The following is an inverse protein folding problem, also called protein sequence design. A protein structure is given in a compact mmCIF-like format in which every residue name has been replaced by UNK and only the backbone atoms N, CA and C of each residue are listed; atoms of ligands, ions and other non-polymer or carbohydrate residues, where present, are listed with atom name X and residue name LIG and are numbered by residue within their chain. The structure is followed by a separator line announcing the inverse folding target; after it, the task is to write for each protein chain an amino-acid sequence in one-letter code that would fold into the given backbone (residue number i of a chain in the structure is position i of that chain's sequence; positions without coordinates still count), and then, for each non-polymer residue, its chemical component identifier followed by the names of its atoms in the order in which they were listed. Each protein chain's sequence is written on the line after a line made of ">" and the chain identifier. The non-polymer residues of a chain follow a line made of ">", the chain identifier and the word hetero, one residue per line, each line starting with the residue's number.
data_IF_633386614441
#
_entry.id   IF_633386614441
#
_cell.length_a   1.000
_cell.length_b   1.000
_cell.length_c   1.000
_cell.angle_alpha   90.00
_cell.angle_beta   90.00
_cell.angle_gamma   90.00
#
_symmetry.space_group_name_H-M   'P 1'
#
loop_
_entity.id
_entity.type
_entity.pdbx_description
1 polymer ?
#
# COMPACT_ATOMS: atom_id res chain seq x y z
N UNK A 1 -21.83 -31.49 24.03
CA UNK A 1 -21.87 -30.58 22.21
C UNK A 1 -22.39 -29.29 22.32
N UNK A 2 -21.24 -28.25 22.78
CA UNK A 2 -21.06 -27.13 23.47
C UNK A 2 -21.65 -25.98 21.97
N UNK A 3 -22.86 -25.50 21.48
CA UNK A 3 -22.85 -24.96 20.35
C UNK A 3 -22.17 -23.86 20.58
N UNK A 4 -21.01 -23.36 20.14
CA UNK A 4 -20.23 -21.97 19.85
C UNK A 4 -21.50 -20.80 18.88
N UNK A 5 -21.74 -19.96 19.99
CA UNK A 5 -22.64 -18.90 19.20
C UNK A 5 -22.12 -18.29 18.27
N UNK A 6 -22.72 -17.96 17.06
CA UNK A 6 -21.22 -16.93 16.36
C UNK A 6 -21.29 -15.66 16.59
N UNK A 7 -19.84 -15.33 16.74
CA UNK A 7 -19.68 -14.09 17.52
C UNK A 7 -20.27 -12.61 16.12
N UNK A 8 -21.24 -12.03 17.03
CA UNK A 8 -22.11 -10.82 15.96
C UNK A 8 -20.52 -9.88 15.96
N UNK A 9 -20.23 -10.13 14.75
CA UNK A 9 -19.16 -8.67 14.02
C UNK A 9 -20.09 -7.30 14.59
N UNK A 10 -19.32 -7.51 16.05
CA UNK A 10 -19.79 -5.71 16.76
C UNK A 10 -18.85 -4.85 15.74
N UNK A 11 -19.76 -4.17 15.13
CA UNK A 11 -19.53 -2.85 14.17
C UNK A 11 -18.65 -1.94 15.38
N UNK A 12 -17.45 -1.72 15.01
CA UNK A 12 -17.29 -1.10 16.41
C UNK A 12 -17.08 0.66 16.28
N UNK A 13 -17.91 1.01 16.87
CA UNK A 13 -18.38 2.54 16.70
C UNK A 13 -17.27 3.52 16.07
N UNK A 14 -18.11 4.10 15.36
CA UNK A 14 -17.00 4.88 14.65
C UNK A 14 -16.67 6.07 15.13
N UNK A 15 -15.44 6.34 15.42
CA UNK A 15 -14.80 7.16 16.82
C UNK A 15 -15.38 8.33 15.99
N UNK A 16 -15.79 9.88 16.71
CA UNK A 16 -16.00 11.01 16.32
C UNK A 16 -15.08 11.66 15.26
N UNK A 17 -13.35 10.97 16.07
CA UNK A 17 -12.39 11.87 15.18
C UNK A 17 -12.01 11.02 13.99
N UNK A 18 -12.57 10.31 13.71
CA UNK A 18 -12.20 9.36 11.67
C UNK A 18 -11.92 10.15 11.08
N UNK A 19 -11.97 10.83 11.11
CA UNK A 19 -11.87 13.05 10.18
C UNK A 19 -11.18 13.17 10.39
N UNK A 20 -9.71 13.13 11.61
CA UNK A 20 -9.28 13.82 11.77
C UNK A 20 -7.67 13.61 10.76
N UNK A 21 -7.49 12.14 10.93
CA UNK A 21 -6.33 11.63 10.06
C UNK A 21 -6.53 12.66 8.21
N UNK A 22 -7.33 12.39 8.15
CA UNK A 22 -7.59 12.66 6.58
C UNK A 22 -7.61 14.38 6.47
N UNK A 23 -8.38 15.11 7.38
CA UNK A 23 -8.03 16.75 7.40
C UNK A 23 -6.87 16.87 8.01
N UNK A 24 -5.76 16.66 8.42
CA UNK A 24 -4.73 16.59 9.13
C UNK A 24 -3.73 16.57 7.64
N UNK A 25 -4.27 15.51 6.78
CA UNK A 25 -3.30 15.43 5.57
C UNK A 25 -3.38 15.80 5.31
N UNK A 26 -5.10 16.49 4.30
CA UNK A 26 -5.24 17.01 3.20
C UNK A 26 -4.49 18.54 3.65
N UNK A 27 -4.68 19.11 4.78
CA UNK A 27 -4.24 20.51 4.91
C UNK A 27 -2.82 20.28 5.01
N UNK A 28 -2.19 19.73 5.36
CA UNK A 28 -0.40 19.49 5.19
C UNK A 28 -0.29 19.33 3.49
N UNK A 29 -0.85 18.58 2.81
CA UNK A 29 -1.21 18.21 1.68
C UNK A 29 -1.13 19.22 0.62
N UNK A 30 -2.05 19.85 0.86
CA UNK A 30 -2.43 21.48 0.58
C UNK A 30 -1.32 21.85 0.52
N UNK A 31 -0.71 22.79 1.62
CA UNK A 31 0.42 23.32 2.10
C UNK A 31 1.89 22.76 1.53
N UNK A 32 2.07 22.06 1.19
CA UNK A 32 3.22 20.89 0.76
C UNK A 32 2.96 21.17 -0.66
N UNK A 33 1.44 21.34 -1.81
CA UNK A 33 1.98 21.24 -3.00
C UNK A 33 1.85 22.99 -3.11
N UNK A 34 1.50 24.17 -2.17
CA UNK A 34 1.57 25.22 -2.97
C UNK A 34 3.09 25.67 -2.39
N UNK A 35 3.04 25.07 -1.71
CA UNK A 35 4.84 24.93 -1.36
C UNK A 35 5.80 24.95 -2.68
N UNK A 36 5.28 23.78 -3.48
CA UNK A 36 6.11 22.73 -4.30
C UNK A 36 5.77 24.22 -5.37
N UNK A 37 4.53 24.80 -5.86
CA UNK A 37 4.11 25.52 -6.66
C UNK A 37 5.14 26.78 -6.54
N UNK A 38 4.91 27.54 -5.27
CA UNK A 38 5.28 28.87 -5.18
C UNK A 38 6.85 28.55 -4.98
N UNK A 39 7.47 27.71 -4.91
CA UNK A 39 9.23 26.99 -5.45
C UNK A 39 9.24 27.42 -7.04
N UNK A 40 8.63 26.82 -7.89
CA UNK A 40 8.59 26.61 -9.29
C UNK A 40 8.57 27.60 -10.16
N UNK A 41 7.58 29.09 -9.47
CA UNK A 41 7.26 29.83 -10.14
C UNK A 41 7.05 30.87 -9.47
N UNK A 42 7.90 31.91 -9.86
CA UNK A 42 8.01 33.57 -9.39
C UNK A 42 6.53 33.81 -9.22
N UNK A 43 5.69 33.72 -10.15
CA UNK A 43 4.45 34.40 -10.72
C UNK A 43 3.64 34.31 -9.47
N UNK A 44 3.45 32.57 -9.31
CA UNK A 44 2.85 31.94 -8.42
C UNK A 44 3.39 32.70 -6.81
N UNK A 45 4.40 32.70 -6.61
CA UNK A 45 5.23 33.17 -4.91
C UNK A 45 4.32 34.75 -5.46
N UNK A 46 4.26 35.40 -6.20
CA UNK A 46 3.94 36.42 -5.99
C UNK A 46 2.25 36.71 -6.10
N UNK A 47 1.79 36.18 -6.87
CA UNK A 47 0.23 36.12 -6.24
C UNK A 47 -0.06 35.94 -4.71
N UNK A 48 1.04 34.74 -4.02
CA UNK A 48 0.70 33.96 -3.18
C UNK A 48 1.36 35.28 -1.74
N UNK A 49 2.12 36.01 -2.63
CA UNK A 49 2.91 36.61 -1.29
C UNK A 49 2.32 36.79 0.01
N UNK A 50 1.37 37.73 0.31
CA UNK A 50 0.68 38.31 1.30
C UNK A 50 0.21 36.67 2.40
N UNK A 51 -0.66 36.15 1.91
CA UNK A 51 -1.17 34.74 2.30
C UNK A 51 -0.14 33.82 3.01
N UNK A 52 0.83 33.84 2.09
CA UNK A 52 1.90 32.86 2.22
C UNK A 52 3.20 32.98 3.80
N UNK A 53 3.30 34.79 3.84
CA UNK A 53 3.95 35.35 4.80
C UNK A 53 3.01 35.00 5.67
N UNK A 54 2.21 35.41 5.86
CA UNK A 54 1.12 35.11 6.78
C UNK A 54 0.92 33.50 7.95
N UNK A 55 1.19 32.70 6.27
CA UNK A 55 0.68 31.29 7.43
C UNK A 55 2.42 31.32 7.58
N UNK A 56 3.68 31.35 6.99
CA UNK A 56 4.92 31.43 7.09
C UNK A 56 5.15 31.84 9.17
N UNK A 57 4.74 32.97 8.97
CA UNK A 57 4.67 33.60 10.34
C UNK A 57 4.19 33.38 11.73
N UNK A 58 2.78 33.04 11.10
CA UNK A 58 1.82 32.73 12.10
C UNK A 58 0.93 31.49 12.79
N UNK A 59 1.20 30.26 11.44
CA UNK A 59 0.43 29.11 11.77
C UNK A 59 1.37 28.00 10.83
N UNK A 60 1.94 28.10 10.02
CA UNK A 60 3.02 27.21 9.95
C UNK A 60 4.45 27.71 9.00
N UNK A 61 5.87 26.88 9.24
CA UNK A 61 6.85 27.39 8.90
C UNK A 61 6.72 27.31 6.98
N UNK A 62 6.70 28.16 5.99
CA UNK A 62 6.39 27.86 5.35
C UNK A 62 7.42 28.75 4.41
N UNK A 63 8.50 28.50 3.88
CA UNK A 63 9.93 29.21 3.56
C UNK A 63 9.40 29.39 2.22
N UNK A 64 9.79 30.79 1.83
CA UNK A 64 10.03 31.11 0.88
C UNK A 64 10.44 30.16 -0.80
N UNK A 65 11.00 29.49 -0.71
CA UNK A 65 12.20 28.69 -1.32
C UNK A 65 12.67 27.66 -1.24
N UNK A 66 11.90 26.29 -0.96
CA UNK A 66 12.73 24.98 -0.34
C UNK A 66 11.58 23.83 -1.04
N UNK A 67 12.63 23.03 -2.05
CA UNK A 67 12.26 22.15 -2.71
C UNK A 67 11.94 20.57 -1.63
N UNK A 68 12.67 21.30 -0.75
CA UNK A 68 13.26 19.89 0.30
C UNK A 68 12.06 19.67 1.55
N UNK A 69 11.60 21.14 2.02
CA UNK A 69 10.52 21.14 2.46
C UNK A 69 9.28 20.98 2.04
N UNK A 70 9.15 20.96 0.91
CA UNK A 70 7.92 20.90 0.16
C UNK A 70 7.48 19.19 -0.19
N UNK A 71 8.69 18.57 0.28
CA UNK A 71 8.85 17.24 0.16
C UNK A 71 8.80 16.36 1.05
N UNK A 72 9.03 16.94 2.44
CA UNK A 72 8.96 16.64 3.97
C UNK A 72 7.64 16.62 4.11
N UNK A 73 6.86 18.34 3.82
CA UNK A 73 5.16 17.99 4.33
C UNK A 73 4.75 17.12 3.35
N UNK A 74 4.52 16.94 2.20
CA UNK A 74 4.76 15.98 0.93
C UNK A 74 4.71 14.28 1.57
N UNK A 75 5.54 14.37 2.38
CA UNK A 75 6.02 12.69 3.08
C UNK A 75 5.12 13.22 4.49
N UNK A 76 4.99 14.14 4.81
CA UNK A 76 4.19 14.39 6.47
C UNK A 76 2.32 14.06 6.09
N UNK A 77 2.57 14.75 5.01
CA UNK A 77 0.47 14.52 4.71
C UNK A 77 0.15 12.78 4.44
N UNK A 78 0.96 12.42 3.52
CA UNK A 78 1.24 11.15 2.95
C UNK A 78 0.89 10.17 4.61
N UNK A 79 2.03 10.50 5.47
CA UNK A 79 1.84 9.72 6.25
C UNK A 79 1.08 9.92 7.56
N UNK A 80 0.63 10.95 8.13
CA UNK A 80 -0.95 11.41 8.61
C UNK A 80 -1.92 10.90 8.09
N UNK A 81 -2.29 10.83 6.76
CA UNK A 81 -3.06 9.81 5.92
C UNK A 81 -2.89 8.79 6.33
N UNK A 82 -1.88 7.99 6.26
CA UNK A 82 -1.75 6.85 6.77
C UNK A 82 -1.61 6.45 7.99
N UNK A 83 -2.27 7.32 8.70
CA UNK A 83 -3.00 7.37 10.46
C UNK A 83 -1.19 6.68 11.09
N UNK A 84 -0.21 7.31 10.99
CA UNK A 84 1.28 7.02 11.33
C UNK A 84 1.15 7.81 12.70
N UNK A 85 1.84 6.95 13.78
CA UNK A 85 1.60 7.31 14.95
C UNK A 85 2.88 8.74 15.34
N UNK A 86 3.54 8.45 14.50
CA UNK A 86 5.28 9.01 14.41
C UNK A 86 5.01 10.41 13.35
N UNK A 87 4.14 10.51 12.67
CA UNK A 87 3.57 11.64 11.89
C UNK A 87 2.72 12.44 12.72
N UNK A 88 1.54 12.14 13.29
CA UNK A 88 0.97 12.74 14.35
C UNK A 88 2.19 13.56 15.74
N UNK A 89 3.20 12.64 16.18
CA UNK A 89 3.68 12.99 17.16
C UNK A 89 4.82 14.35 16.43
N UNK A 90 5.53 14.20 15.25
CA UNK A 90 6.04 15.01 14.44
C UNK A 90 4.94 16.54 14.47
N UNK A 91 3.68 16.15 13.75
CA UNK A 91 2.82 17.14 13.99
C UNK A 91 2.63 17.89 15.15
N UNK A 92 1.87 17.09 16.00
CA UNK A 92 1.54 17.59 17.62
C UNK A 92 3.01 18.50 18.09
N UNK A 93 4.23 18.36 17.84
CA UNK A 93 5.48 18.72 18.42
C UNK A 93 5.72 19.77 17.47
N UNK A 94 5.46 19.97 16.39
CA UNK A 94 5.37 21.24 15.50
C UNK A 94 4.55 22.41 15.91
N UNK A 95 3.51 22.03 16.10
CA UNK A 95 2.05 22.89 17.01
C UNK A 95 2.46 23.34 17.82
N UNK A 96 3.42 22.76 19.29
CA UNK A 96 3.18 23.11 20.18
C UNK A 96 4.50 23.66 20.09
N UNK A 97 5.47 24.03 19.60
CA UNK A 97 6.33 24.41 19.52
C UNK A 97 6.00 26.09 18.83
N UNK A 98 5.41 25.87 17.70
CA UNK A 98 4.85 27.12 17.22
C UNK A 98 4.03 27.85 17.76
N UNK A 99 3.33 27.15 18.97
CA UNK A 99 2.44 28.13 19.77
C UNK A 99 3.43 28.41 20.81
N UNK A 100 4.44 27.79 21.33
CA UNK A 100 5.05 28.51 22.16
C UNK A 100 6.45 29.60 21.84
N UNK A 101 6.47 29.47 20.57
CA UNK A 101 6.98 30.67 19.77
C UNK A 101 6.17 32.17 19.54
N UNK A 102 5.06 31.98 19.06
CA UNK A 102 4.06 32.98 19.15
C UNK A 102 3.72 33.59 20.48
N UNK A 103 3.68 32.66 21.37
CA UNK A 103 3.10 32.96 23.03
C UNK A 103 4.55 33.78 23.44
N UNK A 104 5.70 33.76 23.11
CA UNK A 104 7.38 34.26 23.43
C UNK A 104 7.16 35.51 22.72
N UNK A 105 6.64 35.54 21.79
CA UNK A 105 6.51 36.51 20.64
C UNK A 105 5.77 37.81 21.29
N UNK A 106 4.55 37.31 21.78
CA UNK A 106 3.37 37.95 22.32
C UNK A 106 3.71 38.60 23.69
N UNK A 107 4.76 37.71 24.17
CA UNK A 107 5.13 37.88 25.81
C UNK A 107 6.51 39.26 25.54
N UNK A 108 7.30 38.80 24.41
CA UNK A 108 8.01 40.51 24.49
C UNK A 108 7.76 41.62 23.99
N UNK A 109 6.61 41.61 23.49
CA UNK A 109 5.82 42.93 23.34
C UNK A 109 6.75 44.07 22.13
N UNK A 110 6.61 45.06 22.31
CA UNK A 110 6.85 45.45 21.27
C UNK A 110 6.09 45.52 19.59
N UNK A 111 5.40 45.05 19.57
CA UNK A 111 4.84 44.27 17.82
C UNK A 111 3.28 45.25 17.97
N UNK A 112 3.76 45.92 16.37
CA UNK A 112 2.07 46.36 15.70
C UNK A 112 0.98 45.69 15.71
N UNK A 113 -0.16 46.56 15.81
CA UNK A 113 -1.20 46.08 15.94
C UNK A 113 -1.37 44.88 14.75
N UNK A 114 -1.18 44.80 13.33
CA UNK A 114 -0.94 43.89 12.59
C UNK A 114 -0.59 42.69 13.22
N UNK A 115 0.87 42.43 13.64
CA UNK A 115 1.50 41.85 14.31
C UNK A 115 0.45 41.02 15.45
N UNK A 116 0.73 41.66 16.56
CA UNK A 116 -0.23 41.41 17.77
C UNK A 116 -1.48 40.36 17.36
N UNK A 117 -2.40 41.08 16.22
CA UNK A 117 -3.43 40.64 15.88
C UNK A 117 -2.75 39.01 14.97
N UNK A 118 -2.08 39.11 13.85
CA UNK A 118 -1.40 37.84 13.46
C UNK A 118 -0.94 36.46 14.28
N UNK A 119 -0.28 37.00 15.57
CA UNK A 119 0.27 36.14 17.00
C UNK A 119 -1.03 35.66 17.31
N UNK A 120 -1.82 36.39 17.70
CA UNK A 120 -2.78 35.89 18.37
C UNK A 120 -3.67 34.95 17.93
N UNK A 121 -3.86 35.24 16.67
CA UNK A 121 -4.79 34.32 15.74
C UNK A 121 -3.95 32.74 15.52
N UNK A 122 -2.56 33.08 15.12
CA UNK A 122 -1.72 31.60 14.98
C UNK A 122 -2.02 31.18 16.07
N UNK A 123 -1.66 31.72 17.50
CA UNK A 123 -1.49 31.36 18.81
C UNK A 123 -2.70 29.95 19.24
N UNK A 124 -3.83 30.84 18.66
CA UNK A 124 -5.45 30.43 18.85
C UNK A 124 -5.33 29.04 18.00
N UNK A 125 -5.36 29.09 16.51
CA UNK A 125 -5.21 28.46 15.83
C UNK A 125 -4.51 27.00 15.47
N UNK A 126 -2.63 27.17 16.85
CA UNK A 126 -2.04 26.35 16.91
C UNK A 126 -3.16 25.45 18.56
N UNK A 127 -3.65 26.14 19.14
CA UNK A 127 -3.79 25.79 20.64
C UNK A 127 -5.18 24.55 19.87
N UNK A 128 -5.91 25.23 19.00
CA UNK A 128 -7.18 24.49 18.72
C UNK A 128 -6.65 23.18 17.86
N UNK A 129 -5.60 23.23 16.73
CA UNK A 129 -5.26 21.83 16.33
C UNK A 129 -4.56 20.87 17.34
N UNK A 130 -3.94 21.76 17.92
CA UNK A 130 -3.20 20.43 19.37
C UNK A 130 -4.70 20.04 19.70
N UNK A 131 -5.32 20.54 20.56
CA UNK A 131 -6.78 20.04 20.96
C UNK A 131 -7.33 19.38 20.64
N UNK A 132 -6.89 19.67 18.50
CA UNK A 132 -8.27 18.53 17.72
C UNK A 132 -7.11 17.18 18.08
N UNK A 133 -6.06 17.71 17.65
CA UNK A 133 -5.34 16.35 17.32
C UNK A 133 -4.97 15.54 18.65
N UNK A 134 -4.58 16.23 19.84
CA UNK A 134 -4.58 15.28 21.05
C UNK A 134 -5.93 14.11 21.23
N UNK A 135 -7.29 15.11 20.82
CA UNK A 135 -8.71 14.25 21.25
C UNK A 135 -8.83 13.25 20.01
N UNK A 136 -7.77 13.09 19.11
CA UNK A 136 -7.71 12.28 17.81
C UNK A 136 -6.81 11.12 18.13
N UNK A 137 -5.76 11.04 19.11
CA UNK A 137 -5.21 10.40 19.18
C UNK A 137 -4.80 8.90 18.90
N UNK A 138 -6.06 8.56 19.65
CA UNK A 138 -6.32 7.03 19.06
C UNK A 138 -6.44 6.84 17.41
N UNK A 139 -6.98 7.63 16.59
CA UNK A 139 -6.55 7.05 15.03
C UNK A 139 -5.14 6.97 14.67
N UNK A 140 -4.90 7.29 15.19
CA UNK A 140 -3.22 7.67 14.41
C UNK A 140 -2.34 6.30 15.54
N UNK A 141 -2.97 5.35 14.93
CA UNK A 141 -2.43 4.04 15.80
C UNK A 141 -1.43 2.63 14.78
N UNK A 142 -1.22 3.70 13.55
CA UNK A 142 -0.03 2.65 12.54
C UNK A 142 1.45 2.95 13.01
N UNK A 143 2.12 1.86 12.97
CA UNK A 143 3.23 1.85 13.41
C UNK A 143 4.93 1.67 12.29
N UNK A 144 5.55 2.29 12.26
CA UNK A 144 6.42 2.68 11.54
C UNK A 144 7.26 0.85 12.06
N UNK A 145 8.00 0.50 10.72
CA UNK A 145 9.18 -0.57 11.09
C UNK A 145 10.59 -0.40 11.22
N UNK A 146 11.03 -0.36 12.19
CA UNK A 146 12.44 0.23 12.92
C UNK A 146 13.55 0.18 11.53
N UNK A 147 13.59 -1.37 10.87
CA UNK A 147 14.41 -1.83 10.67
C UNK A 147 15.47 -0.94 9.58
N UNK A 148 14.12 -0.59 8.98
CA UNK A 148 15.09 0.41 7.73
C UNK A 148 15.35 2.10 7.68
N UNK A 149 14.81 2.30 9.16
CA UNK A 149 15.84 3.69 9.32
C UNK A 149 16.86 3.60 9.33
N UNK A 150 18.35 2.89 9.86
CA UNK A 150 19.36 3.17 9.73
C UNK A 150 20.10 3.79 8.35
N UNK A 151 19.65 2.44 7.41
CA UNK A 151 19.78 2.78 5.98
C UNK A 151 19.28 4.04 5.48
N UNK A 152 18.06 4.58 5.59
CA UNK A 152 18.12 5.41 5.43
C UNK A 152 18.44 6.54 5.71
N UNK A 153 18.60 6.62 7.20
CA UNK A 153 19.33 7.74 7.90
C UNK A 153 21.03 8.15 7.10
N UNK A 154 21.67 6.57 6.84
CA UNK A 154 22.85 7.33 6.82
C UNK A 154 22.93 7.33 5.08
N UNK A 155 22.28 7.18 4.24
CA UNK A 155 21.57 8.06 2.67
C UNK A 155 21.32 9.27 2.86
N UNK A 156 20.56 9.32 4.03
CA UNK A 156 20.39 10.96 4.07
C UNK A 156 21.24 11.87 4.45
N UNK A 157 22.03 11.43 5.85
CA UNK A 157 23.50 12.21 6.31
C UNK A 157 24.16 11.89 4.94
N UNK A 158 24.88 11.04 4.16
CA UNK A 158 25.81 11.10 3.16
C UNK A 158 25.53 12.34 1.96
N UNK A 159 24.01 11.72 1.60
CA UNK A 159 23.12 12.93 0.16
C UNK A 159 23.46 14.39 0.85
N UNK A 160 23.08 14.50 2.21
CA UNK A 160 22.74 15.95 2.66
C UNK A 160 24.48 16.57 2.54
N UNK A 161 25.19 16.04 3.16
CA UNK A 161 26.65 16.37 3.48
C UNK A 161 27.22 16.72 1.79
N UNK A 162 27.06 15.73 0.91
CA UNK A 162 27.11 15.39 -0.31
C UNK A 162 26.85 17.02 -1.15
N UNK A 163 25.28 17.34 -0.83
CA UNK A 163 24.51 18.31 -1.08
C UNK A 163 25.41 19.72 -0.32
N UNK A 164 25.81 19.57 0.98
CA UNK A 164 26.22 20.67 1.36
C UNK A 164 27.29 21.25 0.62
N UNK A 165 28.64 20.08 0.58
CA UNK A 165 30.18 20.39 -0.10
C UNK A 165 29.76 21.01 -1.34
N UNK A 166 28.68 20.25 -1.99
CA UNK A 166 28.45 20.86 -3.79
C UNK A 166 28.38 22.73 -3.42
N UNK A 167 26.90 22.75 -2.66
CA UNK A 167 26.60 24.27 -2.53
C UNK A 167 27.51 25.26 -1.80
N UNK A 168 28.63 24.94 -0.74
CA UNK A 168 29.73 25.49 -0.29
C UNK A 168 30.33 25.94 -1.34
N UNK A 169 30.95 24.92 -2.13
CA UNK A 169 32.06 25.38 -3.06
C UNK A 169 30.99 26.76 -4.34
N UNK A 170 29.89 26.17 -4.78
CA UNK A 170 29.06 27.11 -5.92
C UNK A 170 29.13 28.72 -4.55
N UNK A 171 28.73 28.75 -3.17
CA UNK A 171 28.93 29.76 -2.76
C UNK A 171 30.05 30.50 -2.93
N UNK A 172 31.35 29.85 -2.83
CA UNK A 172 32.27 30.15 -2.75
C UNK A 172 32.73 30.67 -4.19
N UNK A 173 32.52 30.27 -5.18
CA UNK A 173 32.23 30.82 -6.49
C UNK A 173 31.54 31.90 -7.02
N UNK A 174 30.32 32.01 -6.52
CA UNK A 174 29.30 33.17 -6.58
C UNK A 174 28.89 33.29 -5.48
N UNK A 175 29.53 34.48 -4.59
CA UNK A 175 28.98 34.54 -3.25
C UNK A 175 28.00 35.75 -3.29
N UNK A 176 28.20 36.64 -4.45
CA UNK A 176 27.01 37.72 -4.26
C UNK A 176 27.27 38.45 -3.27
N UNK A 177 26.12 38.63 -2.49
CA UNK A 177 26.43 39.48 -1.26
C UNK A 177 26.66 39.03 0.12
N UNK A 178 26.78 37.86 0.08
CA UNK A 178 26.89 37.06 1.27
C UNK A 178 28.23 37.26 1.87
N UNK A 179 28.52 37.05 3.40
CA UNK A 179 29.70 37.39 4.29
C UNK A 179 30.22 35.90 3.85
N UNK A 180 31.64 36.17 3.99
CA UNK A 180 32.46 34.35 4.00
C UNK A 180 32.19 33.76 5.11
N UNK A 181 32.12 34.32 6.45
CA UNK A 181 31.72 33.42 7.67
C UNK A 181 30.13 32.45 7.75
N UNK A 182 29.43 33.16 7.08
CA UNK A 182 28.16 32.93 6.77
C UNK A 182 27.65 31.81 5.86
N UNK A 183 28.61 32.15 4.58
CA UNK A 183 28.66 31.30 3.50
C UNK A 183 28.24 29.35 3.88
N UNK A 184 28.73 28.47 4.73
CA UNK A 184 28.51 27.33 4.85
C UNK A 184 27.62 27.28 6.20
N UNK A 185 27.17 27.99 7.08
CA UNK A 185 26.13 27.67 8.11
C UNK A 185 24.87 28.33 7.01
N UNK A 186 24.94 29.11 6.21
CA UNK A 186 23.59 29.63 5.04
C UNK A 186 23.51 28.03 3.97
N UNK A 187 24.10 27.62 3.91
CA UNK A 187 24.11 26.45 2.76
C UNK A 187 23.41 25.34 3.38
N UNK A 188 24.26 25.06 4.51
CA UNK A 188 23.76 23.96 5.26
C UNK A 188 22.47 23.84 6.22
N UNK A 189 21.78 25.21 5.92
CA UNK A 189 20.26 25.78 6.43
C UNK A 189 19.74 25.56 5.27
N UNK A 190 20.02 26.13 4.19
CA UNK A 190 19.18 25.65 2.71
C UNK A 190 18.78 24.09 2.22
N UNK A 191 20.11 23.29 2.80
CA UNK A 191 19.88 22.04 1.92
C UNK A 191 19.49 21.28 2.81
N UNK A 192 19.86 21.39 4.03
CA UNK A 192 18.77 20.31 5.28
C UNK A 192 17.71 21.06 5.54
N UNK A 193 17.54 22.05 4.83
CA UNK A 193 15.85 22.39 4.86
C UNK A 193 14.41 22.39 5.49
N UNK A 194 15.33 22.32 6.90
CA UNK A 194 14.06 22.83 7.88
C UNK A 194 14.37 24.01 8.44
N UNK A 195 15.28 24.71 7.67
CA UNK A 195 15.02 26.28 8.06
C UNK A 195 15.05 26.28 9.28
N UNK A 196 15.69 26.00 10.46
CA UNK A 196 16.03 26.27 12.02
C UNK A 196 16.36 27.63 12.39
N UNK A 197 17.25 28.23 11.06
CA UNK A 197 17.43 29.35 11.54
C UNK A 197 17.27 30.68 10.58
N UNK A 198 16.49 31.67 11.19
CA UNK A 198 16.13 32.56 10.66
C UNK A 198 16.94 32.97 9.04
N UNK A 199 16.44 33.01 8.13
CA UNK A 199 17.04 33.77 6.82
C UNK A 199 18.27 35.49 7.45
N UNK A 200 17.60 36.29 7.92
CA UNK A 200 17.73 37.52 8.71
C UNK A 200 19.45 37.09 9.58
N UNK A 201 19.38 36.01 10.58
CA UNK A 201 20.70 36.05 10.85
C UNK A 201 21.88 35.77 9.66
N UNK A 202 21.67 36.03 8.59
CA UNK A 202 22.72 35.92 7.59
C UNK A 202 23.70 37.34 7.22
N UNK A 203 24.44 37.66 6.79
CA UNK A 203 24.71 39.21 6.70
C UNK A 203 25.28 38.85 4.81
N UNK A 204 23.66 39.01 4.16
CA UNK A 204 23.82 39.57 2.80
C UNK A 204 22.92 37.93 1.96
N UNK A 205 22.49 38.06 0.76
CA UNK A 205 22.05 36.80 0.15
C UNK A 205 23.32 36.62 -1.28
N UNK A 206 23.33 35.27 -1.08
CA UNK A 206 23.26 34.66 -3.13
C UNK A 206 22.10 35.12 -4.07
N UNK A 207 23.14 34.84 -4.89
CA UNK A 207 21.42 34.52 -6.48
C UNK A 207 20.58 33.75 -5.88
N UNK A 208 19.46 34.31 -6.34
CA UNK A 208 18.13 33.73 -6.27
C UNK A 208 17.97 32.32 -6.95
N UNK A 209 19.01 32.09 -7.88
CA UNK A 209 19.30 30.55 -8.29
C UNK A 209 19.98 29.80 -7.75
N UNK A 210 20.92 30.62 -6.79
CA UNK A 210 21.32 29.14 -5.78
C UNK A 210 20.81 28.90 -4.99
N UNK A 211 19.72 29.75 -4.09
CA UNK A 211 18.79 28.75 -3.39
C UNK A 211 18.00 27.44 -3.67
N UNK A 212 17.56 28.09 -5.20
CA UNK A 212 17.05 26.89 -5.84
C UNK A 212 17.60 25.69 -5.82
N UNK A 213 19.12 25.96 -6.30
CA UNK A 213 19.76 24.80 -6.10
C UNK A 213 20.41 24.13 -5.08
N UNK A 214 19.88 24.17 -4.12
CA UNK A 214 20.47 23.92 -2.62
C UNK A 214 19.32 23.47 -2.16
N UNK A 215 18.46 24.26 -2.33
CA UNK A 215 17.13 23.27 -1.93
C UNK A 215 16.59 21.72 -2.60
N UNK A 216 17.24 22.22 -3.98
CA UNK A 216 17.10 21.04 -4.98
C UNK A 216 18.09 19.32 -4.75
N UNK A 217 19.47 20.02 -3.76
CA UNK A 217 20.25 18.99 -3.12
C UNK A 217 19.46 18.41 -2.25
N UNK A 218 18.94 18.62 -0.93
CA UNK A 218 18.13 18.69 -0.07
C UNK A 218 17.20 17.81 0.18
N UNK A 219 16.33 18.36 -1.19
CA UNK A 219 15.05 17.43 -1.89
C UNK A 219 15.69 15.48 -2.36
N UNK A 220 17.11 15.98 -3.05
CA UNK A 220 17.36 14.52 -3.60
C UNK A 220 17.99 13.75 -2.88
N UNK A 221 18.42 14.48 -1.68
CA UNK A 221 18.61 13.58 -0.41
C UNK A 221 18.00 13.24 0.08
N UNK A 222 16.70 13.91 0.52
CA UNK A 222 15.26 13.45 1.13
C UNK A 222 14.36 12.40 0.19
N UNK A 223 14.65 12.64 -1.21
CA UNK A 223 13.80 11.21 -2.24
C UNK A 223 15.01 9.99 -1.96
N UNK A 224 16.13 10.56 -1.83
CA UNK A 224 17.04 9.17 -1.98
C UNK A 224 17.40 8.04 -1.15
N UNK A 225 16.84 9.09 0.41
CA UNK A 225 16.90 8.15 1.41
C UNK A 225 15.17 7.47 1.33
N UNK A 226 13.79 8.16 0.82
CA UNK A 226 12.74 7.52 1.16
C UNK A 226 12.67 6.54 0.75
N UNK A 227 13.23 6.88 -1.01
CA UNK A 227 13.47 5.47 -1.87
C UNK A 227 14.29 4.23 -1.24
N UNK A 228 15.10 4.26 -0.42
CA UNK A 228 16.41 3.65 0.30
C UNK A 228 15.59 2.67 1.41
N UNK A 229 14.69 3.63 2.15
CA UNK A 229 13.69 3.40 2.97
C UNK A 229 12.25 2.19 2.80
N UNK A 230 11.89 2.98 1.58
CA UNK A 230 11.13 1.50 0.82
C UNK A 230 11.28 0.49 0.28
N UNK A 231 12.64 0.38 -0.19
CA UNK A 231 13.44 -0.88 -0.54
C UNK A 231 13.41 -1.55 0.63
N UNK A 232 14.42 -1.36 1.86
CA UNK A 232 14.66 -2.43 2.64
C UNK A 232 13.55 -2.67 3.06
N UNK A 233 12.46 -1.80 3.68
CA UNK A 233 11.16 -2.63 3.72
C UNK A 233 10.86 -3.82 2.99
N UNK A 234 10.91 -3.45 1.75
CA UNK A 234 10.46 -5.06 0.81
C UNK A 234 11.79 -5.93 1.08
N UNK A 235 12.35 -5.42 1.08
CA UNK A 235 13.77 -6.80 1.16
C UNK A 235 13.94 -7.57 2.56
N UNK A 236 13.21 -6.65 3.88
CA UNK A 236 13.06 -7.23 4.84
C UNK A 236 11.68 -8.09 5.41
N UNK A 237 11.10 -8.26 4.22
CA UNK A 237 9.51 -8.75 4.04
C UNK A 237 9.73 -10.40 3.23
N UNK A 238 11.03 -10.36 2.88
CA UNK A 238 11.01 -11.88 2.44
C UNK A 238 11.36 -12.96 3.10
N UNK A 239 10.19 -14.28 3.00
CA UNK A 239 10.54 -15.77 3.43
C UNK A 239 11.73 -15.90 4.11
N UNK A 240 11.82 -16.65 5.63
CA UNK A 240 12.88 -16.57 5.53
C UNK A 240 12.64 -18.30 5.35
N UNK A 241 14.00 -19.12 5.36
CA UNK A 241 14.48 -20.13 4.62
C UNK A 241 13.53 -21.41 5.74
N UNK A 242 13.23 -20.85 7.17
CA UNK A 242 12.15 -21.66 8.22
C UNK A 242 10.43 -21.73 7.06
N UNK A 243 10.18 -20.34 7.21
CA UNK A 243 8.97 -20.28 6.49
C UNK A 243 8.99 -21.09 5.28
N UNK A 244 9.41 -20.90 4.37
CA UNK A 244 9.40 -21.66 3.58
C UNK A 244 9.59 -23.40 3.35
N UNK A 245 9.82 -23.93 4.39
CA UNK A 245 10.18 -24.89 4.78
C UNK A 245 8.71 -25.24 5.43
N UNK A 246 7.97 -24.85 6.37
CA UNK A 246 7.09 -24.87 6.75
C UNK A 246 5.43 -24.19 5.58
N UNK A 247 5.96 -23.90 4.93
CA UNK A 247 4.45 -23.57 3.95
C UNK A 247 4.68 -24.77 2.89
N UNK A 248 6.32 -24.81 2.51
CA UNK A 248 6.30 -26.95 1.35
C UNK A 248 5.47 -27.55 2.56
N UNK A 249 5.50 -27.85 3.49
CA UNK A 249 4.98 -28.72 4.21
C UNK A 249 3.40 -28.60 4.18
N UNK A 250 2.85 -27.50 4.37
CA UNK A 250 1.37 -27.02 4.44
C UNK A 250 0.83 -27.35 2.63
N UNK A 251 1.66 -27.17 1.98
CA UNK A 251 1.45 -27.32 0.80
C UNK A 251 1.30 -28.89 -0.08
N UNK A 252 2.24 -29.56 0.82
CA UNK A 252 1.86 -31.16 0.59
C UNK A 252 1.49 -31.60 1.46
N UNK A 253 0.72 -31.19 2.56
CA UNK A 253 -0.60 -32.30 3.23
C UNK A 253 -2.03 -31.64 2.27
N UNK A 254 -1.79 -30.30 2.34
CA UNK A 254 -3.15 -29.38 1.53
C UNK A 254 -3.61 -29.24 0.03
N UNK A 255 -2.11 -28.89 -0.54
CA UNK A 255 -2.11 -27.78 -1.69
C UNK A 255 -2.47 -29.10 -2.88
N UNK A 256 -2.75 -30.08 -2.93
CA UNK A 256 -3.83 -30.77 -4.15
C UNK A 256 -4.63 -30.13 -4.54
N UNK A 257 -5.70 -29.75 -3.69
CA UNK A 257 -6.94 -28.40 -4.62
C UNK A 257 -6.31 -27.15 -5.04
N UNK A 258 -5.41 -26.79 -4.89
CA UNK A 258 -4.92 -25.30 -5.19
C UNK A 258 -3.77 -25.31 -6.41
N UNK A 259 -4.20 -25.37 -7.82
CA UNK A 259 -3.79 -25.40 -9.00
C UNK A 259 -2.27 -24.07 -8.99
N UNK A 260 -2.24 -23.05 -7.98
CA UNK A 260 -1.66 -21.73 -7.84
C UNK A 260 -0.70 -22.03 -6.65
N UNK A 261 -0.95 -23.27 -5.66
CA UNK A 261 -0.30 -23.26 -4.48
C UNK A 261 0.95 -23.08 -4.27
N UNK A 262 1.53 -23.67 -5.14
CA UNK A 262 2.90 -23.26 -5.38
C UNK A 262 3.95 -22.07 -5.03
N UNK A 263 2.89 -20.88 -5.76
CA UNK A 263 3.24 -19.39 -5.86
C UNK A 263 2.95 -18.88 -4.40
N UNK A 264 2.81 -19.52 -3.21
CA UNK A 264 3.21 -19.03 -2.25
C UNK A 264 4.63 -19.16 -1.39
N UNK A 265 4.91 -19.69 -1.88
CA UNK A 265 6.58 -20.64 -1.82
C UNK A 265 7.52 -19.51 -2.28
N UNK A 266 6.68 -18.35 -3.14
CA UNK A 266 8.14 -17.32 -3.92
C UNK A 266 8.74 -16.15 -2.58
N UNK A 267 9.84 -16.30 -2.64
CA UNK A 267 10.89 -15.47 -1.93
C UNK A 267 10.37 -13.84 -1.51
N UNK A 268 9.58 -13.11 -2.82
CA UNK A 268 9.62 -12.08 -2.60
C UNK A 268 7.87 -11.73 -2.21
N UNK A 269 7.66 -12.82 -1.31
CA UNK A 269 6.48 -12.57 -0.31
C UNK A 269 6.73 -12.85 1.05
N UNK A 270 6.03 -12.47 2.12
CA UNK A 270 6.14 -12.76 3.56
C UNK A 270 5.01 -14.02 3.72
N UNK A 271 5.07 -14.20 5.35
CA UNK A 271 3.87 -14.75 5.52
C UNK A 271 3.39 -14.60 7.07
N UNK A 272 1.98 -15.00 6.95
CA UNK A 272 1.71 -14.76 8.76
C UNK A 272 1.11 -16.18 8.55
N UNK A 273 1.14 -17.07 9.65
CA UNK A 273 0.83 -18.39 10.24
C UNK A 273 -0.23 -18.05 11.21
N UNK A 274 -1.47 -19.07 10.99
CA UNK A 274 -2.20 -19.04 12.16
C UNK A 274 -1.82 -19.24 13.30
N UNK A 275 -2.33 -18.81 14.34
CA UNK A 275 -1.48 -19.28 15.72
C UNK A 275 -1.54 -20.71 15.78
N UNK A 276 -2.22 -22.00 14.89
CA UNK A 276 -2.39 -23.01 15.49
C UNK A 276 -0.88 -23.96 14.24
N UNK A 277 -0.81 -22.91 13.58
CA UNK A 277 0.35 -23.42 12.60
C UNK A 277 -0.27 -24.32 11.57
N UNK A 278 -1.45 -24.33 11.29
CA UNK A 278 -1.71 -25.38 10.61
C UNK A 278 -2.34 -24.76 9.35
N UNK A 279 -2.36 -23.39 9.12
CA UNK A 279 -2.46 -22.52 8.26
C UNK A 279 -1.62 -21.07 8.29
N UNK A 280 -1.61 -20.72 6.76
CA UNK A 280 -0.58 -19.38 6.45
C UNK A 280 -1.41 -18.71 5.58
N UNK A 281 -1.59 -17.37 5.33
CA UNK A 281 -1.70 -16.42 4.26
C UNK A 281 -0.08 -15.72 3.84
N UNK A 282 0.03 -16.11 2.77
CA UNK A 282 0.89 -15.61 2.06
C UNK A 282 0.59 -14.07 1.52
N UNK A 283 1.04 -12.97 1.28
CA UNK A 283 1.23 -11.45 1.41
C UNK A 283 2.33 -11.04 0.63
N UNK A 284 2.40 -9.81 -0.20
CA UNK A 284 3.30 -8.61 -0.14
C UNK A 284 2.63 -7.31 -0.17
N UNK A 285 3.37 -6.32 0.49
CA UNK A 285 3.00 -5.03 0.99
C UNK A 285 3.24 -4.13 0.00
N UNK A 286 2.77 -3.27 -1.09
CA UNK A 286 3.17 -2.31 -2.10
C UNK A 286 2.16 -0.85 -1.89
N UNK A 287 2.82 -0.27 -1.66
CA UNK A 287 2.43 0.94 -1.24
C UNK A 287 0.81 1.02 -0.41
N UNK A 288 1.60 0.71 0.83
CA UNK A 288 0.64 0.86 1.75
C UNK A 288 -0.43 -0.60 1.40
N UNK A 289 -0.61 -1.19 0.90
CA UNK A 289 -1.96 -2.15 0.56
C UNK A 289 -0.82 -3.59 0.72
N UNK A 290 -1.34 -3.86 2.05
CA UNK A 290 -0.99 -5.52 2.34
C UNK A 290 -2.00 -6.68 1.23
N UNK A 291 -1.01 -6.78 -0.27
CA UNK A 291 -1.76 -7.37 -0.66
C UNK A 291 -1.79 -9.78 -0.94
N UNK A 292 -2.54 -10.16 -0.07
CA UNK A 292 -2.38 -12.03 -0.27
C UNK A 292 -2.46 -12.01 -1.93
N UNK A 293 -1.74 -13.21 -1.86
CA UNK A 293 -1.96 -13.66 -2.75
C UNK A 293 -3.00 -15.35 -3.13
N UNK A 294 -3.88 -15.31 -3.24
CA UNK A 294 -5.11 -16.39 -3.48
C UNK A 294 -5.24 -16.85 -2.42
N UNK A 295 -6.09 -18.77 -2.42
CA UNK A 295 -6.03 -18.97 -0.95
C UNK A 295 -5.16 -19.30 0.38
N UNK A 296 -5.64 -18.83 1.66
CA UNK A 296 -4.45 -19.29 2.86
C UNK A 296 -4.22 -20.55 2.15
N UNK A 297 -2.55 -21.20 2.55
CA UNK A 297 -2.42 -22.35 2.11
C UNK A 297 -2.86 -22.68 3.81
N UNK A 298 -2.67 -24.29 3.62
CA UNK A 298 -3.26 -25.19 4.68
C UNK A 298 -4.09 -25.59 4.65
N UNK A 299 -4.56 -26.48 6.34
CA UNK A 299 -6.21 -26.86 6.60
C UNK A 299 -7.18 -26.01 6.74
N UNK A 300 -8.15 -26.20 5.16
CA UNK A 300 -9.13 -24.73 5.54
C UNK A 300 -9.89 -24.92 6.56
N UNK A 301 -9.71 -25.60 7.90
CA UNK A 301 -10.38 -25.39 9.32
C UNK A 301 -9.72 -24.32 9.49
N UNK A 302 -8.39 -23.97 9.38
CA UNK A 302 -7.81 -23.06 9.96
C UNK A 302 -7.44 -21.48 9.25
N UNK A 303 -7.85 -21.76 8.30
CA UNK A 303 -7.64 -20.59 7.60
C UNK A 303 -8.55 -19.27 8.15
N UNK A 304 -9.72 -19.31 8.69
CA UNK A 304 -10.14 -17.96 9.44
C UNK A 304 -9.06 -17.64 10.92
N UNK A 305 -8.36 -18.29 11.31
CA UNK A 305 -7.36 -18.13 12.37
C UNK A 305 -6.32 -17.42 11.66
N UNK A 306 -5.65 -17.74 9.97
CA UNK A 306 -4.49 -17.18 9.17
C UNK A 306 -5.42 -15.74 9.05
N UNK A 307 -6.72 -15.56 8.60
CA UNK A 307 -6.96 -14.64 7.68
C UNK A 307 -6.62 -13.47 9.02
N UNK A 308 -7.44 -13.76 10.02
CA UNK A 308 -7.30 -12.80 11.62
C UNK A 308 -6.62 -12.48 11.52
N UNK A 309 -5.26 -13.54 11.75
CA UNK A 309 -3.94 -13.23 12.14
C UNK A 309 -3.13 -11.74 11.11
N UNK A 310 -3.65 -11.82 9.65
CA UNK A 310 -3.01 -11.76 8.82
C UNK A 310 -3.93 -9.61 8.41
N UNK A 311 -4.86 -9.84 9.03
CA UNK A 311 -5.70 -8.70 9.25
C UNK A 311 -5.28 -7.93 10.21
N UNK A 312 -5.15 -8.80 11.59
CA UNK A 312 -4.39 -7.64 12.76
C UNK A 312 -2.87 -7.25 12.05
N UNK A 313 -2.40 -7.77 11.43
CA UNK A 313 -1.08 -7.39 10.73
C UNK A 313 -0.99 -6.33 10.28
N UNK A 314 -2.05 -6.02 9.35
CA UNK A 314 -2.55 -5.23 8.35
C UNK A 314 -2.72 -3.84 9.45
N UNK A 315 -3.78 -3.99 10.45
CA UNK A 315 -4.22 -2.95 11.43
C UNK A 315 -3.15 -2.84 12.35
N UNK A 316 -1.91 -2.95 12.32
CA UNK A 316 -0.91 -2.68 13.23
C UNK A 316 -0.12 -1.96 12.63
N UNK A 317 0.26 -2.26 10.99
CA UNK A 317 0.89 -1.29 10.36
C UNK A 317 -0.19 0.07 9.18
N UNK A 318 -0.66 -0.28 9.28
CA UNK A 318 -1.97 0.90 8.69
C UNK A 318 -1.71 0.11 6.78
N UNK A 319 -1.96 -0.42 6.69
CA UNK A 319 -1.93 -1.88 5.80
C UNK A 319 -3.36 -1.76 4.98
N UNK A 320 -3.95 -1.64 4.10
CA UNK A 320 -5.25 -1.86 3.62
C UNK A 320 -4.68 -3.11 2.90
N UNK A 321 -5.66 -4.10 3.61
CA UNK A 321 -5.81 -5.74 2.93
C UNK A 321 -6.33 -5.42 1.77
N UNK A 322 -5.69 -6.42 0.87
CA UNK A 322 -6.04 -6.57 -0.49
C UNK A 322 -5.79 -8.10 -0.70
N UNK A 323 -6.60 -8.74 -1.68
CA UNK A 323 -6.51 -10.13 -1.76
C UNK A 323 -6.59 -10.49 -3.23
N UNK A 324 -5.82 -10.99 -4.38
CA UNK A 324 -5.95 -11.33 -5.35
C UNK A 324 -5.92 -12.58 -5.64
N UNK A 325 -6.43 -13.29 -6.93
CA UNK A 325 -6.69 -14.49 -7.71
C UNK A 325 -7.30 -15.83 -6.21
N UNK A 326 -7.92 -15.48 -5.20
CA UNK A 326 -8.36 -16.16 -4.47
C UNK A 326 -9.98 -17.33 -5.29
N UNK A 327 -9.93 -18.31 -4.90
CA UNK A 327 -10.55 -19.53 -4.73
C UNK A 327 -12.27 -18.58 -4.43
N UNK A 328 -13.32 -19.06 -4.89
CA UNK A 328 -14.47 -19.22 -4.12
C UNK A 328 -14.25 -19.87 -2.75
N UNK A 329 -13.87 -20.70 -2.17
CA UNK A 329 -13.70 -21.21 -0.57
C UNK A 329 -12.64 -20.18 -0.08
N UNK A 330 -11.86 -19.51 -0.43
CA UNK A 330 -10.87 -18.90 0.20
C UNK A 330 -12.01 -16.83 -0.06
N UNK A 331 -12.10 -16.80 -1.48
CA UNK A 331 -12.59 -15.52 -1.13
C UNK A 331 -14.09 -15.32 0.12
N UNK A 332 -14.86 -16.52 0.37
CA UNK A 332 -15.74 -17.26 1.29
C UNK A 332 -15.24 -16.58 2.26
N UNK A 333 -14.29 -17.00 2.38
CA UNK A 333 -13.32 -17.13 4.26
C UNK A 333 -13.33 -15.45 4.01
N UNK A 334 -12.33 -15.20 3.67
CA UNK A 334 -12.09 -13.66 3.68
C UNK A 334 -13.27 -12.48 3.63
N UNK A 335 -14.70 -13.00 3.02
CA UNK A 335 -15.42 -12.33 2.97
C UNK A 335 -16.51 -12.42 4.37
N UNK A 336 -16.24 -13.54 5.01
CA UNK A 336 -16.82 -13.94 6.45
C UNK A 336 -16.07 -12.97 7.23
N UNK A 337 -14.33 -12.70 7.11
CA UNK A 337 -13.70 -11.98 8.11
C UNK A 337 -13.85 -10.70 7.35
N UNK A 338 -14.90 -9.90 6.66
CA UNK A 338 -15.45 -8.63 6.29
C UNK A 338 -14.65 -8.24 5.50
N UNK A 339 -14.10 -9.04 4.41
CA UNK A 339 -13.70 -8.21 2.99
C UNK A 339 -14.68 -8.02 1.86
N UNK A 340 -14.46 -6.94 0.97
CA UNK A 340 -15.84 -7.33 0.00
C UNK A 340 -14.71 -8.13 -1.09
N UNK A 341 -15.98 -8.98 -1.77
CA UNK A 341 -15.27 -9.69 -2.89
C UNK A 341 -15.79 -9.30 -3.99
N UNK A 342 -15.37 -9.20 -5.04
CA UNK A 342 -15.26 -9.08 -6.86
C UNK A 342 -15.03 -10.59 -7.50
N UNK A 343 -15.94 -10.69 -8.44
CA UNK A 343 -15.81 -12.03 -9.49
C UNK A 343 -14.79 -11.21 -10.59
N UNK A 344 -13.42 -12.11 -10.61
CA UNK A 344 -12.28 -11.45 -11.44
C UNK A 344 -12.84 -12.18 -12.37
N UNK A 345 -12.90 -13.65 -12.62
CA UNK A 345 -13.21 -14.69 -14.11
C UNK A 345 -13.03 -15.90 -13.59
N UNK A 346 -13.14 -16.68 -14.33
CA UNK A 346 -12.92 -18.33 -14.34
C UNK A 346 -11.68 -18.88 -14.80
N UNK A 347 -11.18 -19.93 -13.56
CA UNK A 347 -9.69 -20.31 -14.09
C UNK A 347 -10.25 -21.55 -14.73
N UNK A 348 -9.62 -22.31 -16.49
CA UNK A 348 -10.09 -23.09 -16.87
C UNK A 348 -9.15 -24.28 -16.39
N UNK A 349 -10.20 -25.10 -15.51
CA UNK A 349 -9.07 -26.27 -14.77
C UNK A 349 -9.33 -27.45 -16.33
N UNK A 350 -8.20 -28.32 -16.70
CA UNK A 350 -8.17 -29.58 -17.47
C UNK A 350 -7.88 -30.53 -16.37
N UNK A 351 -8.15 -32.10 -16.61
CA UNK A 351 -8.33 -32.97 -15.91
C UNK A 351 -7.93 -33.92 -16.75
N UNK A 352 -6.61 -34.27 -16.66
CA UNK A 352 -5.75 -35.14 -17.75
C UNK A 352 -6.27 -36.54 -18.25
N UNK A 353 -6.90 -37.05 -16.65
CA UNK A 353 -7.48 -38.23 -16.63
C UNK A 353 -8.45 -38.55 -18.03
N UNK A 354 -9.40 -37.25 -17.96
CA UNK A 354 -10.63 -37.07 -18.13
C UNK A 354 -10.79 -36.85 -19.73
N UNK A 355 -9.07 -35.91 -20.11
CA UNK A 355 -8.76 -35.18 -21.46
C UNK A 355 -8.22 -36.62 -22.48
N UNK A 356 -9.33 -36.13 -23.45
CA UNK A 356 -9.14 -36.83 -24.69
C UNK A 356 -8.36 -36.29 -26.04
N UNK A 357 -7.73 -35.86 -26.79
CA UNK A 357 -7.45 -35.70 -28.01
C UNK A 357 -8.08 -35.93 -29.05
N UNK A 358 -8.61 -37.22 -29.21
CA UNK A 358 -9.37 -37.74 -30.06
C UNK A 358 -10.27 -37.49 -30.99
N UNK A 359 -11.36 -36.78 -29.85
CA UNK A 359 -12.08 -35.80 -29.78
C UNK A 359 -12.62 -35.00 -31.41
N UNK A 360 -14.25 -34.92 -31.68
CA UNK A 360 -14.18 -34.10 -32.85
C UNK A 360 -14.18 -32.75 -32.67
N UNK A 361 -14.70 -32.08 -31.15
CA UNK A 361 -13.73 -30.70 -30.99
C UNK A 361 -12.69 -30.65 -31.10
N UNK A 362 -11.66 -31.33 -30.34
CA UNK A 362 -10.58 -31.26 -30.67
C UNK A 362 -9.57 -31.24 -31.85
N UNK A 363 -10.02 -31.07 -33.12
CA UNK A 363 -9.79 -31.21 -34.55
C UNK A 363 -8.95 -29.93 -34.13
N UNK A 364 -8.98 -29.19 -33.97
CA UNK A 364 -8.31 -27.14 -34.21
C UNK A 364 -7.19 -28.09 -33.16
N UNK A 365 -7.10 -28.06 -32.33
CA UNK A 365 -5.83 -28.51 -31.45
C UNK A 365 -4.85 -29.42 -31.77
N UNK A 366 -5.49 -30.78 -32.67
CA UNK A 366 -4.85 -31.88 -33.21
C UNK A 366 -4.17 -31.15 -34.40
N UNK A 367 -4.74 -30.42 -35.07
CA UNK A 367 -4.39 -29.50 -36.51
C UNK A 367 -3.50 -28.56 -36.46
N UNK A 368 -3.32 -27.68 -35.00
CA UNK A 368 -2.07 -27.17 -34.57
C UNK A 368 -0.83 -28.14 -34.22
N UNK A 369 -0.94 -29.45 -33.88
CA UNK A 369 0.08 -30.15 -33.90
C UNK A 369 0.88 -31.26 -34.67
N UNK A 370 0.06 -30.93 -35.72
CA UNK A 370 0.17 -31.71 -37.07
C UNK A 370 1.84 -31.28 -37.53
N UNK A 371 2.98 -32.05 -37.61
CA UNK A 371 4.19 -31.79 -38.38
C UNK A 371 4.15 -31.11 -39.72
N UNK A 372 2.86 -31.17 -40.87
CA UNK A 372 3.05 -30.40 -41.59
C UNK A 372 3.07 -28.90 -41.20
N UNK A 373 3.28 -28.24 -40.68
CA UNK A 373 2.93 -26.93 -39.67
C UNK A 373 4.37 -26.27 -38.88
N UNK A 374 5.11 -27.58 -38.56
CA UNK A 374 5.95 -27.57 -37.30
C UNK A 374 7.47 -27.11 -38.50
N UNK A 375 7.24 -25.76 -39.21
CA UNK A 375 8.52 -24.56 -39.42
C UNK A 375 9.37 -24.35 -38.95
N UNK A 376 10.08 -25.26 -38.34
CA UNK A 376 11.31 -24.74 -36.80
C UNK A 376 11.05 -24.10 -35.85
N UNK A 377 11.09 -24.97 -34.92
CA UNK A 377 11.02 -24.44 -33.56
C UNK A 377 12.24 -25.15 -33.10
N UNK A 378 13.33 -24.29 -33.43
CA UNK A 378 14.62 -24.24 -33.25
C UNK A 378 15.59 -22.98 -33.45
N UNK A 379 15.17 -22.02 -32.45
CA UNK A 379 16.00 -21.05 -32.92
C UNK A 379 15.40 -19.56 -33.39
N UNK A 380 14.41 -18.88 -33.44
CA UNK A 380 14.79 -17.59 -34.04
C UNK A 380 13.49 -16.76 -33.56
N UNK A 381 12.84 -15.67 -32.50
CA UNK A 381 11.97 -14.97 -32.50
C UNK A 381 11.26 -14.41 -33.94
N UNK A 382 10.34 -14.56 -34.59
CA UNK A 382 10.33 -13.61 -35.52
C UNK A 382 9.18 -12.91 -35.59
N UNK A 383 9.47 -11.35 -35.09
CA UNK A 383 8.53 -9.79 -34.52
C UNK A 383 7.89 -10.02 -36.12
N UNK A 384 6.43 -10.47 -35.67
CA UNK A 384 4.92 -10.41 -36.07
C UNK A 384 4.36 -9.27 -35.56
N UNK A 385 4.39 -8.03 -35.95
CA UNK A 385 3.12 -6.97 -35.60
C UNK A 385 2.17 -7.60 -36.62
N UNK A 386 1.35 -8.10 -36.62
CA UNK A 386 -0.23 -8.32 -37.38
C UNK A 386 -1.16 -8.01 -36.43
N UNK A 387 -2.32 -7.10 -37.12
CA UNK A 387 -3.52 -6.75 -36.17
C UNK A 387 -4.13 -7.81 -35.99
N UNK A 388 -4.91 -7.84 -34.72
CA UNK A 388 -5.71 -8.75 -34.78
C UNK A 388 -7.31 -7.52 -34.84
N UNK A 389 -7.19 -7.97 -36.14
CA UNK A 389 -8.90 -7.30 -36.51
C UNK A 389 -9.83 -8.31 -35.92
N UNK A 390 -10.64 -8.12 -34.97
CA UNK A 390 -11.78 -9.09 -34.39
C UNK A 390 -13.11 -9.74 -34.80
N UNK A 391 -13.15 -10.96 -35.41
CA UNK A 391 -13.83 -11.92 -35.61
C UNK A 391 -14.40 -12.52 -34.81
N UNK A 392 -15.34 -12.10 -34.38
CA UNK A 392 -17.06 -12.39 -33.18
C UNK A 392 -17.47 -13.35 -33.69
N UNK A 393 -17.29 -14.34 -34.35
CA UNK A 393 -17.83 -15.90 -35.13
C UNK A 393 -17.36 -17.16 -34.04
N UNK A 394 -15.98 -17.32 -33.96
CA UNK A 394 -15.53 -18.41 -34.07
C UNK A 394 -15.62 -18.75 -32.94
N UNK A 395 -15.23 -18.42 -31.75
CA UNK A 395 -14.79 -18.65 -30.08
C UNK A 395 -15.79 -18.82 -29.32
N UNK A 396 -16.88 -19.38 -29.65
CA UNK A 396 -18.11 -19.96 -28.63
C UNK A 396 -18.89 -21.52 -28.20
N UNK A 397 -17.27 -22.06 -29.69
CA UNK A 397 -17.41 -23.42 -29.60
C UNK A 397 -15.88 -24.27 -28.87
N UNK A 398 -15.39 -23.32 -28.83
CA UNK A 398 -13.69 -23.83 -28.06
C UNK A 398 -14.10 -23.89 -26.70
N UNK A 399 -15.02 -22.69 -26.52
CA UNK A 399 -15.06 -22.29 -24.83
C UNK A 399 -15.83 -23.25 -24.78
N UNK A 400 -16.87 -24.25 -25.16
CA UNK A 400 -17.78 -25.16 -24.70
C UNK A 400 -16.94 -26.57 -24.44
N UNK A 401 -16.12 -26.60 -25.27
CA UNK A 401 -15.50 -27.83 -24.83
C UNK A 401 -14.21 -27.81 -23.91
N UNK A 402 -13.37 -26.83 -23.42
CA UNK A 402 -12.96 -26.91 -22.53
C UNK A 402 -13.81 -26.42 -21.21
N UNK A 403 -14.93 -26.26 -20.92
CA UNK A 403 -15.83 -25.68 -19.93
C UNK A 403 -16.39 -26.77 -18.78
N UNK A 404 -15.68 -27.93 -18.47
CA UNK A 404 -15.93 -29.10 -17.74
C UNK A 404 -16.08 -28.36 -16.44
N UNK A 405 -14.97 -28.44 -16.17
CA UNK A 405 -14.37 -27.40 -14.62
C UNK A 405 -13.90 -25.82 -14.59
N UNK A 406 -15.21 -25.18 -14.15
CA UNK A 406 -14.76 -23.42 -13.92
C UNK A 406 -14.41 -23.03 -12.44
N UNK A 407 -13.11 -22.80 -11.84
CA UNK A 407 -12.94 -22.44 -10.53
C UNK A 407 -13.07 -20.78 -11.08
N UNK A 408 -13.78 -20.31 -9.75
CA UNK A 408 -13.90 -18.55 -10.16
C UNK A 408 -13.01 -18.27 -9.14
N UNK A 409 -12.45 -17.30 -9.80
CA UNK A 409 -11.23 -16.56 -8.90
C UNK A 409 -11.72 -14.97 -8.66
N UNK A 410 -11.22 -14.06 -7.59
CA UNK A 410 -11.78 -12.97 -6.72
C UNK A 410 -10.72 -12.26 -6.61
N UNK A 411 -10.89 -10.77 -6.87
CA UNK A 411 -10.57 -9.65 -6.05
C UNK A 411 -11.06 -9.28 -4.74
N UNK A 412 -10.23 -9.02 -3.96
CA UNK A 412 -10.92 -8.27 -2.46
C UNK A 412 -10.31 -6.81 -2.20
N UNK A 413 -11.05 -6.25 -1.57
CA UNK A 413 -10.47 -5.13 -0.58
C UNK A 413 -11.27 -4.90 0.69
N UNK A 414 -10.65 -3.71 1.50
CA UNK A 414 -10.88 -3.73 2.53
C UNK A 414 -12.18 -2.68 2.63
N UNK A 415 -13.08 -2.59 2.84
CA UNK A 415 -14.31 -1.63 3.18
C UNK A 415 -14.14 -0.32 4.05
N UNK A 416 -13.98 0.88 3.88
CA UNK A 416 -14.30 1.77 4.95
C UNK A 416 -15.85 1.54 5.18
N UNK A 417 -16.54 2.67 6.49
CA UNK A 417 -17.79 1.73 6.60
C UNK A 417 -18.79 1.19 5.84
N UNK A 418 -19.21 0.84 5.71
CA UNK A 418 -20.48 0.16 5.00
C UNK A 418 -21.29 1.35 4.50
N UNK A 419 -21.40 1.47 2.98
CA UNK A 419 -22.52 1.63 2.38
C UNK A 419 -23.18 0.37 1.54
N UNK A 420 -24.09 -0.19 1.84
CA UNK A 420 -25.16 -1.23 1.08
C UNK A 420 -25.64 -0.94 0.22
N UNK A 421 -25.49 -1.77 -1.01
CA UNK A 421 -26.48 -1.82 -1.84
C UNK A 421 -26.91 -3.34 -2.12
N UNK A 422 -28.13 -3.44 -1.99
CA UNK A 422 -28.86 -4.79 -2.70
C UNK A 422 -27.96 -5.91 -2.37
N UNK A 423 -28.53 -6.83 -1.56
CA UNK A 423 -28.43 -8.18 -1.79
C UNK A 423 -28.31 -9.06 -2.73
N UNK A 424 -27.06 -9.77 -3.40
CA UNK A 424 -26.97 -10.73 -3.97
C UNK A 424 -27.11 -11.71 -3.87
N UNK A 425 -28.08 -12.43 -3.69
CA UNK A 425 -28.05 -14.12 -3.12
C UNK A 425 -27.35 -14.99 -3.86
N UNK A 426 -26.21 -15.12 -3.53
CA UNK A 426 -25.72 -16.54 -4.00
C UNK A 426 -26.51 -17.57 -4.63
N UNK A 427 -26.42 -18.21 -5.82
CA UNK A 427 -27.27 -19.06 -6.09
C UNK A 427 -26.57 -20.51 -5.52
N UNK A 428 -27.42 -21.15 -4.61
CA UNK A 428 -27.36 -22.72 -4.06
C UNK A 428 -27.53 -23.38 -5.06
N UNK A 429 -26.49 -24.01 -5.60
CA UNK A 429 -26.10 -25.32 -5.76
C UNK A 429 -27.50 -26.15 -5.88
N UNK A 430 -28.08 -26.19 -7.35
CA UNK A 430 -29.24 -27.47 -7.68
C UNK A 430 -29.36 -28.33 -6.71
N UNK A 431 -30.45 -28.48 -5.34
CA UNK A 431 -30.38 -29.81 -4.40
C UNK A 431 -31.61 -30.16 -4.89
N UNK A 432 -32.66 -30.82 -4.60
CA UNK A 432 -34.05 -31.66 -5.03
C UNK A 432 -35.10 -31.23 -3.97
N UNK A 433 -36.02 -30.85 -3.97
CA UNK A 433 -37.23 -30.51 -3.12
C UNK A 433 -37.68 -32.15 -2.61
N UNK A 434 -37.91 -32.09 -1.05
CA UNK A 434 -38.66 -33.17 -1.37
C UNK A 434 -40.45 -33.22 -0.88
N UNK A 435 -40.89 -34.57 -1.27
CA UNK A 435 -42.56 -34.70 -0.89
C UNK A 435 -43.31 -34.48 -2.00
N UNK A 436 -44.25 -35.17 -2.92
CA UNK A 436 -44.29 -36.78 -2.21
C UNK A 436 -45.28 -37.69 -4.10
N UNK A 437 -45.25 -38.50 -3.91
CA UNK A 437 -45.54 -40.12 -4.38
C UNK A 437 -45.91 -40.52 -5.53
N UNK A 438 -45.31 -41.61 -6.06
CA UNK A 438 -45.41 -42.71 -7.01
C UNK A 438 -45.03 -43.04 -7.81
N UNK A 439 -44.45 -44.43 -7.74
CA UNK A 439 -44.05 -45.25 -8.78
C UNK A 439 -42.28 -45.23 -9.60
N UNK A 440 -41.92 -45.90 -9.28
CA UNK A 440 -41.78 -47.82 -8.74
C UNK A 440 -40.39 -48.29 -9.24
N UNK A 441 -40.21 -48.81 -9.08
CA UNK A 441 -38.59 -50.30 -8.69
C UNK A 441 -37.15 -49.31 -8.15
N UNK A 442 -37.09 -50.22 -6.57
CA UNK A 442 -36.38 -51.18 -6.32
C UNK A 442 -35.02 -50.96 -7.09
N UNK A 443 -34.11 -50.86 -6.35
CA UNK A 443 -32.95 -51.25 -5.33
C UNK A 443 -32.78 -52.50 -6.01
N UNK A 444 -31.04 -52.90 -6.17
CA UNK A 444 -30.29 -54.21 -5.63
C UNK A 444 -28.69 -53.46 -5.38
N UNK A 445 -28.45 -53.22 -4.02
CA UNK A 445 -26.63 -53.58 -3.90
C UNK A 445 -26.35 -54.78 -4.27
N UNK A 446 -24.99 -55.11 -4.75
CA UNK A 446 -24.24 -56.20 -4.50
C UNK A 446 -22.64 -55.67 -3.93
N UNK A 447 -22.27 -56.22 -2.97
CA UNK A 447 -21.36 -56.57 -2.34
C UNK A 447 -20.53 -58.03 -3.09
N UNK A 448 -19.18 -58.35 -3.27
CA UNK A 448 -18.68 -59.50 -3.51
C UNK A 448 -17.63 -59.97 -4.55
N UNK A 449 -16.47 -59.52 -4.74
CA UNK A 449 -15.14 -59.76 -4.42
C UNK A 449 -14.26 -60.56 -5.75
N UNK A 450 -13.44 -61.04 -5.79
CA UNK A 450 -12.12 -61.16 -4.72
C UNK A 450 -11.12 -59.95 -5.42
N UNK A 451 -9.97 -59.79 -4.96
CA UNK A 451 -8.67 -59.26 -5.01
C UNK A 451 -7.96 -60.32 -6.18
N UNK A 452 -7.30 -59.57 -6.73
CA UNK A 452 -6.19 -59.66 -7.48
C UNK A 452 -4.84 -58.96 -7.68
N UNK A 453 -3.84 -59.88 -6.81
CA UNK A 453 -2.32 -59.16 -6.83
C UNK A 453 -1.45 -60.58 -7.53
N UNK A 454 0.01 -60.30 -8.10
CA UNK A 454 0.56 -59.08 -8.32
C UNK A 454 1.59 -59.43 -9.41
N UNK A 455 2.69 -58.56 -9.77
CA UNK A 455 3.27 -58.29 -10.66
C UNK A 455 3.54 -58.49 -12.06
N UNK A 456 4.29 -57.62 -12.78
CA UNK A 456 5.30 -57.27 -13.50
C UNK A 456 5.61 -56.24 -13.78
#
# INVERSE_FOLDING_TARGET
>A
MTIAKPRSTESRPVSRYHWVPAAAGWTVGVIATLSLLASMSPLIRWIIKVPREFINSYLFNFPDTSFAWSFVLALLAAALTARKRIAWLLLLGNMVLAAFLNAADIAAGGNTAAENFGENLGFAVHVVAIVVLVLGYREFWAKVRRAALFKAAAVLLAGGAIGILISWGLVELFPGSLAAPDRLPYVANRVVGFALADPDLFTGRPHVFLNAIFGLFGAFALIAATIVLFQSQRADNALTGEDESAIRGLLELYGNSDSLGYFATRRDKSVVFAPSGRAAVTYRVEIGVCLASGDPVGDPRAWPQAVDAWLRLCQTYGWSPGVMGASSQGAQTYREAGLNALELGDEAILRPTDFKLSGPEMRGVRQSRDPGAQGRVDGAYPSTSRHFRGGNGTNHRARRCLARHRNRTWLLDGAGPARRPGGLRLPAGRGARPGQPGGGDAVRWCRGAPPASPWT
#
